data_IF_294088023573
#
_entry.id   IF_294088023573
#
_cell.length_a   1.000
_cell.length_b   1.000
_cell.length_c   1.000
_cell.angle_alpha   90.00
_cell.angle_beta   90.00
_cell.angle_gamma   90.00
#
_symmetry.space_group_name_H-M   'P 1'
#
loop_
_entity.id
_entity.type
_entity.pdbx_description
1 polymer ?
#
# COMPACT_ATOMS: atom_id res chain seq x y z
N UNK A 1 -12.49 32.25 -9.42
CA UNK A 1 -11.91 30.85 -9.17
C UNK A 1 -12.59 30.32 -7.98
N UNK A 2 -13.67 29.08 -7.69
CA UNK A 2 -13.99 28.52 -6.97
C UNK A 2 -12.72 27.88 -5.43
N UNK A 3 -13.11 28.81 -4.62
CA UNK A 3 -11.90 28.25 -3.46
C UNK A 3 -12.66 26.56 -2.90
N UNK A 4 -11.21 25.98 -3.05
CA UNK A 4 -11.84 24.89 -2.58
C UNK A 4 -11.46 24.57 -0.95
N UNK A 5 -12.66 24.61 -0.06
CA UNK A 5 -12.10 24.78 1.58
C UNK A 5 -13.14 23.20 2.16
N UNK A 6 -12.24 22.06 2.77
CA UNK A 6 -12.71 21.52 3.65
C UNK A 6 -13.22 21.66 4.95
N UNK A 7 -13.94 21.89 5.29
CA UNK A 7 -14.73 22.38 6.36
C UNK A 7 -15.01 20.93 7.23
N UNK A 8 -14.98 21.38 8.47
CA UNK A 8 -15.72 20.08 9.25
C UNK A 8 -16.65 19.54 9.14
N UNK A 9 -17.80 20.26 8.60
CA UNK A 9 -19.05 19.61 7.96
C UNK A 9 -19.02 18.72 7.05
N UNK A 10 -17.82 19.32 6.25
CA UNK A 10 -18.07 18.35 4.81
C UNK A 10 -17.50 17.35 5.23
N UNK A 11 -16.29 17.09 6.17
CA UNK A 11 -15.32 16.22 6.79
C UNK A 11 -16.57 15.22 7.61
N UNK A 12 -17.13 15.58 8.59
CA UNK A 12 -18.56 15.27 9.19
C UNK A 12 -19.58 13.96 7.97
N UNK A 13 -19.73 14.76 6.96
CA UNK A 13 -20.48 13.82 6.17
C UNK A 13 -19.82 12.26 5.21
N UNK A 14 -18.38 12.65 5.34
CA UNK A 14 -17.88 11.40 5.15
C UNK A 14 -17.85 10.63 6.24
N UNK A 15 -18.18 10.74 6.87
CA UNK A 15 -17.89 9.83 8.30
C UNK A 15 -18.83 8.42 8.49
N UNK A 16 -18.86 7.22 8.33
CA UNK A 16 -19.23 6.14 8.11
C UNK A 16 -18.91 5.27 9.40
N UNK A 17 -19.88 5.25 10.43
CA UNK A 17 -19.49 3.71 11.22
C UNK A 17 -19.14 2.49 10.24
N UNK A 18 -18.56 1.21 10.01
CA UNK A 18 -18.31 0.54 9.46
C UNK A 18 -18.19 -0.72 10.76
N UNK A 19 -18.94 -1.52 10.74
CA UNK A 19 -19.11 -2.38 11.92
C UNK A 19 -17.50 -3.26 11.40
N UNK A 20 -16.64 -3.83 12.01
CA UNK A 20 -15.64 -4.02 11.49
C UNK A 20 -16.14 -5.81 11.98
N UNK A 21 -15.64 -6.22 10.41
CA UNK A 21 -16.59 -8.12 10.78
C UNK A 21 -15.23 -8.67 11.35
N UNK A 22 -14.27 -8.64 11.65
CA UNK A 22 -12.84 -9.36 11.68
C UNK A 22 -12.51 -9.69 10.16
N UNK A 23 -11.50 -10.74 10.67
CA UNK A 23 -10.46 -11.33 9.30
C UNK A 23 -11.74 -12.52 8.94
N UNK A 24 -11.45 -12.93 7.72
CA UNK A 24 -12.16 -13.50 6.72
C UNK A 24 -11.79 -15.23 7.75
N UNK A 25 -12.60 -15.95 7.59
CA UNK A 25 -11.67 -17.32 8.12
C UNK A 25 -10.94 -18.00 6.98
N UNK A 26 -11.15 -17.50 5.83
CA UNK A 26 -10.00 -17.82 4.51
C UNK A 26 -9.14 -17.32 4.53
N UNK A 27 -8.54 -16.02 5.50
CA UNK A 27 -7.90 -15.39 5.00
C UNK A 27 -6.40 -15.98 6.13
N UNK A 28 -5.64 -15.77 5.52
CA UNK A 28 -3.83 -16.50 6.27
C UNK A 28 -3.20 -15.29 6.75
N UNK A 29 -3.26 -15.31 7.08
CA UNK A 29 -1.97 -14.01 8.20
C UNK A 29 -0.97 -14.34 8.44
N UNK A 30 0.06 -13.24 7.40
CA UNK A 30 1.48 -13.95 6.86
C UNK A 30 2.43 -13.52 8.14
N UNK A 31 2.98 -14.93 9.00
CA UNK A 31 4.20 -14.54 10.08
C UNK A 31 6.02 -13.78 9.33
N UNK A 32 6.40 -13.95 10.02
CA UNK A 32 7.86 -13.35 9.94
C UNK A 32 8.45 -14.53 9.39
N UNK A 33 8.64 -16.04 9.77
CA UNK A 33 8.95 -16.73 8.42
C UNK A 33 8.16 -16.54 6.72
N UNK A 34 7.41 -16.57 6.91
CA UNK A 34 6.55 -16.45 5.50
C UNK A 34 6.82 -15.16 5.06
N UNK A 35 6.96 -14.23 5.51
CA UNK A 35 7.69 -13.01 4.86
C UNK A 35 8.97 -12.93 4.70
N UNK A 36 9.78 -13.69 5.54
CA UNK A 36 11.18 -14.08 5.67
C UNK A 36 11.33 -15.24 3.98
N UNK A 37 10.61 -15.81 3.61
CA UNK A 37 10.43 -17.26 2.78
C UNK A 37 10.42 -16.11 1.36
N UNK A 38 9.25 -15.08 1.18
CA UNK A 38 8.59 -14.35 0.53
C UNK A 38 9.85 -13.60 -0.06
N UNK A 39 10.45 -12.94 0.83
CA UNK A 39 11.75 -11.81 0.88
C UNK A 39 12.80 -12.65 -0.14
N UNK A 40 13.49 -14.09 0.18
CA UNK A 40 14.12 -14.74 -0.05
C UNK A 40 13.64 -15.07 -1.43
N UNK A 41 12.76 -15.09 -1.96
CA UNK A 41 12.22 -16.15 -3.16
C UNK A 41 12.65 -14.96 -4.14
N UNK A 42 11.70 -13.18 -3.96
CA UNK A 42 11.56 -12.33 -4.87
C UNK A 42 13.49 -11.56 -4.77
N UNK A 43 14.10 -11.59 -3.66
CA UNK A 43 15.48 -11.48 -4.46
C UNK A 43 15.76 -12.63 -4.87
N UNK A 44 15.78 -13.94 -5.12
CA UNK A 44 16.75 -14.59 -6.15
C UNK A 44 16.24 -14.28 -7.50
N UNK A 45 14.44 -13.98 -7.46
CA UNK A 45 13.86 -13.99 -9.01
C UNK A 45 14.13 -12.53 -9.10
N UNK A 46 14.95 -11.65 -8.65
CA UNK A 46 15.29 -10.41 -8.95
C UNK A 46 16.97 -10.43 -9.84
N UNK A 47 16.80 -10.10 -11.35
CA UNK A 47 18.11 -9.66 -11.95
C UNK A 47 19.27 -9.09 -11.15
N UNK A 48 20.21 -9.13 -11.55
CA UNK A 48 21.60 -8.64 -11.77
C UNK A 48 21.35 -7.25 -11.54
N UNK A 49 21.02 -6.42 -10.60
CA UNK A 49 20.99 -4.85 -9.92
C UNK A 49 20.14 -4.48 -9.12
N UNK A 50 19.80 -3.35 -8.93
CA UNK A 50 18.67 -2.70 -8.11
C UNK A 50 16.83 -3.43 -7.91
N UNK A 51 17.03 -3.47 -6.66
CA UNK A 51 15.56 -3.83 -6.82
C UNK A 51 14.34 -2.94 -6.91
N UNK A 52 13.44 -2.83 -7.59
CA UNK A 52 12.55 -1.77 -7.79
C UNK A 52 11.20 -2.04 -6.83
N UNK A 53 10.77 -1.15 -6.02
CA UNK A 53 9.63 -1.30 -5.47
C UNK A 53 8.56 -0.56 -5.58
N UNK A 54 7.39 -0.76 -6.45
CA UNK A 54 6.31 0.07 -6.68
C UNK A 54 5.22 0.41 -5.80
N UNK A 55 5.48 1.73 -5.17
CA UNK A 55 4.45 1.82 -3.81
C UNK A 55 3.54 2.53 -4.32
N UNK A 56 2.40 1.74 -3.84
CA UNK A 56 0.91 2.43 -4.26
C UNK A 56 -0.02 2.86 -2.94
N UNK A 57 0.48 3.01 -1.76
CA UNK A 57 -0.30 3.35 -0.60
C UNK A 57 0.60 4.08 0.13
N UNK A 58 0.87 3.57 1.49
CA UNK A 58 1.30 4.19 2.61
C UNK A 58 2.76 4.24 1.88
N UNK A 59 3.22 3.47 1.92
CA UNK A 59 5.28 3.73 0.98
C UNK A 59 5.43 4.65 0.49
N UNK A 60 4.21 5.48 -0.16
CA UNK A 60 4.50 7.11 -1.10
C UNK A 60 4.67 8.10 0.03
N UNK A 61 4.31 8.18 1.39
CA UNK A 61 4.73 9.09 1.96
C UNK A 61 5.63 9.39 3.54
N UNK A 62 5.11 7.33 3.78
CA UNK A 62 6.03 7.03 4.86
C UNK A 62 6.88 5.42 4.68
N UNK A 63 7.93 6.34 4.13
CA UNK A 63 8.70 4.85 3.72
C UNK A 63 8.54 3.99 4.60
N UNK A 64 9.25 2.38 4.50
CA UNK A 64 10.01 1.63 5.52
C UNK A 64 11.25 1.12 5.72
N UNK A 65 11.73 1.65 4.72
CA UNK A 65 13.33 0.88 4.31
C UNK A 65 14.12 2.46 3.28
N UNK A 66 14.92 2.30 3.29
CA UNK A 66 16.33 3.41 3.12
C UNK A 66 16.05 2.77 1.64
N UNK A 67 15.70 3.63 0.80
CA UNK A 67 15.67 3.68 -0.77
C UNK A 67 16.88 4.67 -1.53
N UNK A 68 17.83 4.06 -2.37
CA UNK A 68 18.96 4.82 -2.69
C UNK A 68 18.42 5.98 -3.97
N UNK A 69 17.39 5.34 -4.76
CA UNK A 69 16.34 6.32 -5.46
C UNK A 69 15.21 6.16 -5.47
N UNK A 70 14.38 6.95 -6.01
CA UNK A 70 12.99 6.70 -5.82
C UNK A 70 12.90 7.63 -7.46
N UNK A 71 11.66 7.26 -7.83
CA UNK A 71 10.99 7.62 -9.30
C UNK A 71 9.55 7.89 -9.43
N UNK A 72 8.55 8.98 -9.71
CA UNK A 72 7.68 8.62 -10.18
C UNK A 72 7.31 7.57 -11.49
N UNK A 73 6.07 6.40 -11.23
CA UNK A 73 6.24 5.78 -12.11
C UNK A 73 4.50 5.12 -12.47
N UNK A 74 3.85 4.65 -12.71
CA UNK A 74 2.87 4.26 -13.25
C UNK A 74 2.66 2.74 -13.38
N UNK A 75 1.54 2.09 -12.89
CA UNK A 75 1.36 0.78 -12.83
C UNK A 75 0.21 0.41 -14.20
N UNK A 76 0.94 -0.23 -15.61
CA UNK A 76 -0.63 0.04 -16.33
C UNK A 76 -1.14 -1.34 -16.11
N UNK A 77 -2.25 -1.41 -16.83
CA UNK A 77 -3.30 -2.82 -16.44
C UNK A 77 -3.36 -3.28 -14.69
N UNK A 78 -3.19 -2.17 -13.68
CA UNK A 78 -3.35 -2.28 -12.23
C UNK A 78 -4.85 -0.88 -11.55
N UNK A 79 -5.62 -1.69 -11.17
CA UNK A 79 -6.54 -0.81 -10.39
C UNK A 79 -6.22 -0.51 -9.01
N UNK A 80 -5.86 0.57 -8.21
CA UNK A 80 -5.54 0.60 -6.88
C UNK A 80 -6.59 0.60 -6.53
N UNK A 81 -7.64 -0.17 -5.75
CA UNK A 81 -8.89 -0.35 -4.46
C UNK A 81 -8.68 -0.40 -3.42
N UNK A 82 -9.47 0.40 -2.43
CA UNK A 82 -9.59 0.24 -0.54
C UNK A 82 -10.73 -0.48 -0.28
N UNK A 83 -10.07 -1.76 -0.51
CA UNK A 83 -10.82 -3.42 -0.30
C UNK A 83 -10.15 -4.08 0.62
N UNK A 84 -8.83 -3.69 0.87
CA UNK A 84 -8.00 -4.79 2.07
C UNK A 84 -8.59 -4.12 3.39
#
# INVERSE_FOLDING_TARGET
>A
MRQMSLTPELVALCHREEADPGPDGSWTQLNDDDFRSLAQRLSGEADEGPLWVFAYGSLIWKPAFDSVEQQRASAHGWHRSFCL
#
